data_IF_950523870352
#
_entry.id   IF_950523870352
#
_cell.length_a   1.000
_cell.length_b   1.000
_cell.length_c   1.000
_cell.angle_alpha   90.00
_cell.angle_beta   90.00
_cell.angle_gamma   90.00
#
_symmetry.space_group_name_H-M   'P 1'
#
loop_
_entity.id
_entity.type
_entity.pdbx_description
1 polymer ?
#
# COMPACT_ATOMS: atom_id res chain seq x y z
N UNK A 1 -23.79 -37.98 44.75
CA UNK A 1 -25.25 -38.82 44.27
C UNK A 1 -25.01 -40.25 44.32
N UNK A 2 -24.16 -40.31 42.83
CA UNK A 2 -23.86 -41.29 42.25
C UNK A 2 -23.05 -43.16 43.24
N UNK A 3 -22.69 -42.64 44.57
CA UNK A 3 -21.74 -43.37 45.50
C UNK A 3 -22.94 -44.21 46.56
N UNK A 4 -23.78 -43.42 46.79
CA UNK A 4 -24.93 -43.79 47.51
C UNK A 4 -25.54 -44.82 46.89
N UNK A 5 -25.92 -43.94 45.45
CA UNK A 5 -26.81 -45.35 44.41
C UNK A 5 -26.11 -46.45 44.79
N UNK A 6 -25.24 -46.54 44.19
CA UNK A 6 -24.14 -48.19 44.51
C UNK A 6 -24.15 -48.89 45.53
N UNK A 7 -23.75 -48.04 46.79
CA UNK A 7 -23.68 -48.81 48.00
C UNK A 7 -25.39 -48.96 48.23
N UNK A 8 -26.19 -48.75 47.99
CA UNK A 8 -27.61 -49.06 48.64
C UNK A 8 -27.75 -50.32 46.95
N UNK A 9 -27.49 -50.72 45.78
CA UNK A 9 -27.47 -51.42 44.95
C UNK A 9 -26.51 -52.89 45.40
N UNK A 10 -25.59 -52.27 46.14
CA UNK A 10 -24.51 -53.67 47.05
C UNK A 10 -25.46 -54.29 48.06
N UNK A 11 -25.92 -53.03 49.17
CA UNK A 11 -26.69 -53.58 50.13
C UNK A 11 -27.86 -54.47 50.44
N UNK A 12 -28.61 -54.21 48.92
CA UNK A 12 -29.36 -55.10 48.51
C UNK A 12 -28.91 -56.30 48.10
N UNK A 13 -28.11 -56.15 47.21
CA UNK A 13 -27.67 -57.33 46.58
C UNK A 13 -27.14 -58.75 47.46
N UNK A 14 -26.39 -58.09 48.74
CA UNK A 14 -25.77 -58.58 49.67
C UNK A 14 -27.01 -59.00 50.76
N UNK A 15 -28.26 -58.27 50.88
CA UNK A 15 -29.20 -59.04 51.27
C UNK A 15 -29.86 -60.19 50.93
N UNK A 16 -30.05 -59.77 49.12
CA UNK A 16 -30.60 -60.93 48.43
C UNK A 16 -29.77 -62.24 48.18
N UNK A 17 -28.71 -62.38 48.25
CA UNK A 17 -27.70 -63.36 48.34
C UNK A 17 -27.50 -64.06 49.77
N UNK A 18 -27.57 -63.07 50.90
CA UNK A 18 -28.32 -63.85 52.14
C UNK A 18 -29.55 -64.45 52.43
N UNK A 19 -30.79 -64.19 51.53
CA UNK A 19 -31.81 -64.53 51.73
C UNK A 19 -31.60 -65.89 50.62
N UNK A 20 -31.18 -66.45 49.57
CA UNK A 20 -31.11 -67.11 48.92
C UNK A 20 -29.88 -68.13 49.72
N UNK A 21 -28.73 -67.89 50.27
CA UNK A 21 -28.03 -68.72 50.94
C UNK A 21 -28.87 -69.06 52.63
N UNK A 22 -29.68 -68.84 53.24
CA UNK A 22 -30.93 -69.27 54.28
C UNK A 22 -31.58 -70.40 53.76
N UNK A 23 -31.98 -70.79 51.91
CA UNK A 23 -33.22 -71.44 51.77
C UNK A 23 -32.54 -72.78 50.89
N UNK A 24 -31.23 -72.68 50.68
CA UNK A 24 -30.57 -73.85 49.70
C UNK A 24 -29.21 -74.35 50.46
N UNK A 25 -29.73 -75.96 50.69
CA UNK A 25 -28.93 -76.86 51.67
C UNK A 25 -28.05 -77.50 50.51
N UNK A 26 -28.19 -77.13 49.49
CA UNK A 26 -26.78 -78.21 48.28
C UNK A 26 -25.43 -77.98 48.55
N UNK A 27 -24.57 -79.21 47.89
CA UNK A 27 -23.61 -79.16 47.89
C UNK A 27 -23.12 -79.12 46.43
N UNK A 28 -21.99 -78.63 46.07
CA UNK A 28 -21.66 -79.09 44.58
C UNK A 28 -20.10 -79.42 44.40
N UNK A 29 -20.31 -81.02 43.81
CA UNK A 29 -19.02 -81.78 43.98
C UNK A 29 -18.37 -81.55 42.82
N UNK A 30 -16.89 -81.23 42.95
CA UNK A 30 -16.03 -81.14 41.96
C UNK A 30 -15.47 -82.47 41.48
N UNK A 31 -15.77 -82.86 40.95
CA UNK A 31 -15.21 -84.40 40.24
C UNK A 31 -13.65 -83.78 39.66
N UNK A 32 -12.37 -83.92 40.24
CA UNK A 32 -11.20 -83.98 39.28
C UNK A 32 -10.08 -85.21 39.97
N UNK A 33 -9.95 -86.33 38.67
CA UNK A 33 -10.07 -87.49 39.15
C UNK A 33 -8.36 -87.24 39.88
N UNK A 34 -7.98 -88.37 40.86
CA UNK A 34 -8.98 -88.85 41.83
C UNK A 34 -9.68 -88.44 42.77
N UNK A 35 -9.80 -87.11 42.69
CA UNK A 35 -9.73 -86.11 44.14
C UNK A 35 -11.09 -85.84 43.70
N UNK A 36 -12.23 -86.27 44.80
CA UNK A 36 -13.66 -85.69 45.09
C UNK A 36 -13.54 -84.15 45.93
N UNK A 37 -13.77 -83.33 45.95
CA UNK A 37 -14.22 -82.79 46.57
C UNK A 37 -15.53 -81.57 47.15
N UNK A 38 -15.98 -81.81 47.72
CA UNK A 38 -17.37 -81.25 47.85
C UNK A 38 -17.52 -80.24 49.00
N UNK A 39 -18.26 -79.41 48.11
CA UNK A 39 -17.97 -77.70 48.89
C UNK A 39 -19.48 -77.17 48.84
N UNK A 40 -19.86 -76.31 49.75
CA UNK A 40 -21.55 -76.25 50.24
C UNK A 40 -21.98 -74.88 48.51
N UNK A 41 -22.81 -75.38 48.29
CA UNK A 41 -23.43 -74.30 47.06
C UNK A 41 -23.56 -72.89 47.67
N UNK A 42 -23.09 -72.20 48.64
CA UNK A 42 -23.62 -71.20 49.10
C UNK A 42 -21.88 -70.74 49.05
N UNK A 43 -20.70 -71.24 49.40
CA UNK A 43 -19.20 -70.80 49.06
C UNK A 43 -18.62 -70.91 47.56
N UNK A 44 -19.48 -71.80 47.49
CA UNK A 44 -19.09 -71.72 45.52
C UNK A 44 -19.82 -70.39 44.81
N UNK A 45 -21.11 -69.90 45.09
CA UNK A 45 -21.98 -68.93 44.79
C UNK A 45 -20.81 -67.53 45.08
N UNK A 46 -20.58 -67.45 46.78
CA UNK A 46 -19.68 -66.48 47.38
C UNK A 46 -18.57 -66.14 46.51
N UNK A 47 -17.72 -67.50 46.02
CA UNK A 47 -16.40 -67.25 45.53
C UNK A 47 -16.39 -66.87 43.90
N UNK A 48 -18.03 -67.62 43.38
CA UNK A 48 -17.88 -67.30 41.89
C UNK A 48 -18.30 -65.53 42.12
N UNK A 49 -18.76 -65.06 42.94
CA UNK A 49 -19.03 -63.53 42.89
C UNK A 49 -18.02 -62.95 42.79
N UNK A 50 -16.79 -63.47 44.15
CA UNK A 50 -16.08 -62.52 44.37
C UNK A 50 -15.10 -62.67 42.80
N UNK A 51 -15.05 -63.33 42.33
CA UNK A 51 -14.03 -63.57 41.08
C UNK A 51 -14.17 -62.53 39.86
N UNK A 52 -15.86 -62.56 39.79
CA UNK A 52 -16.35 -62.41 39.22
C UNK A 52 -15.99 -60.63 39.11
N UNK A 53 -16.33 -60.24 40.78
CA UNK A 53 -16.40 -59.03 40.93
C UNK A 53 -14.50 -58.37 40.66
N UNK A 54 -13.51 -59.30 40.89
CA UNK A 54 -12.54 -59.24 40.80
C UNK A 54 -12.00 -59.15 39.58
N UNK A 55 -12.34 -59.92 38.32
CA UNK A 55 -12.32 -59.88 37.00
C UNK A 55 -13.08 -58.69 36.87
N UNK A 56 -13.79 -57.86 37.17
CA UNK A 56 -14.66 -56.94 36.15
C UNK A 56 -13.59 -55.47 37.34
N UNK A 57 -13.06 -55.41 38.31
CA UNK A 57 -11.94 -54.77 39.04
C UNK A 57 -10.71 -54.32 38.24
N UNK A 58 -10.19 -55.79 37.76
CA UNK A 58 -8.74 -55.83 37.11
C UNK A 58 -9.12 -55.21 35.54
N UNK A 59 -10.15 -55.50 34.72
CA UNK A 59 -10.39 -54.99 33.81
C UNK A 59 -10.47 -53.55 33.44
N UNK A 60 -11.10 -53.23 34.51
CA UNK A 60 -11.64 -51.69 34.86
C UNK A 60 -9.91 -50.82 34.84
N UNK A 61 -9.40 -51.68 35.75
CA UNK A 61 -8.45 -51.13 36.27
C UNK A 61 -7.38 -51.01 34.60
N UNK A 62 -7.29 -52.21 34.17
CA UNK A 62 -6.65 -52.15 32.46
C UNK A 62 -7.03 -50.77 31.67
N UNK A 63 -8.45 -50.72 31.32
CA UNK A 63 -9.28 -49.70 31.15
C UNK A 63 -8.49 -48.44 31.11
N UNK A 64 -8.68 -48.20 32.45
CA UNK A 64 -7.72 -46.76 33.32
C UNK A 64 -6.79 -46.57 32.65
N UNK A 65 -5.77 -47.63 32.82
CA UNK A 65 -4.59 -47.50 32.25
C UNK A 65 -4.48 -47.38 31.08
N UNK A 66 -4.68 -47.81 29.92
CA UNK A 66 -4.68 -47.51 28.98
C UNK A 66 -5.13 -46.49 28.55
N UNK A 67 -6.07 -45.89 28.94
CA UNK A 67 -6.66 -44.31 28.72
C UNK A 67 -5.52 -43.48 29.33
N UNK A 68 -4.95 -43.56 30.17
CA UNK A 68 -3.81 -42.76 30.73
C UNK A 68 -3.39 -41.61 29.73
N UNK A 69 -2.10 -43.14 28.31
CA UNK A 69 -1.57 -42.04 27.90
C UNK A 69 -2.47 -40.84 26.95
N UNK A 70 -3.54 -41.26 26.76
CA UNK A 70 -4.04 -40.15 25.74
C UNK A 70 -4.44 -39.40 26.99
N UNK A 71 -5.43 -38.96 28.15
CA UNK A 71 -5.06 -38.08 28.59
C UNK A 71 -4.43 -36.87 29.08
N UNK A 72 -3.35 -37.90 28.93
CA UNK A 72 -1.90 -36.86 29.17
C UNK A 72 -1.38 -36.00 27.96
N UNK A 73 -1.18 -36.77 27.04
CA UNK A 73 -1.27 -36.14 25.28
C UNK A 73 -2.18 -35.07 25.16
N UNK A 74 -3.46 -34.92 25.19
CA UNK A 74 -4.80 -34.16 25.70
C UNK A 74 -4.14 -33.22 26.22
N UNK A 75 -3.85 -33.43 27.51
CA UNK A 75 -3.77 -32.17 28.69
C UNK A 75 -2.05 -31.45 27.89
N UNK A 76 -1.66 -32.21 27.65
CA UNK A 76 -0.18 -31.69 27.41
C UNK A 76 -0.17 -30.68 25.97
N UNK A 77 -1.12 -31.53 25.19
CA UNK A 77 -1.68 -30.80 23.85
C UNK A 77 -2.34 -28.91 23.99
N UNK A 78 -3.15 -29.42 25.21
CA UNK A 78 -3.97 -28.49 25.44
C UNK A 78 -3.31 -27.26 26.47
N UNK A 79 -2.40 -27.72 26.94
CA UNK A 79 -0.91 -27.11 27.71
C UNK A 79 -0.30 -25.98 26.79
N UNK A 80 0.15 -26.83 25.82
CA UNK A 80 0.72 -25.75 24.72
C UNK A 80 0.37 -25.15 23.74
N UNK A 81 -1.23 -25.51 23.62
CA UNK A 81 -1.66 -24.45 22.75
C UNK A 81 -2.25 -22.97 23.71
N UNK A 82 -2.65 -23.37 25.23
CA UNK A 82 -2.94 -22.48 25.76
C UNK A 82 -1.65 -21.51 26.04
N UNK A 83 -0.64 -22.21 26.50
CA UNK A 83 0.68 -21.37 26.62
C UNK A 83 1.28 -20.96 24.71
N UNK A 84 1.03 -21.20 23.96
CA UNK A 84 1.67 -20.55 22.44
C UNK A 84 0.40 -19.22 22.09
N UNK A 85 -0.73 -19.71 22.42
CA UNK A 85 -1.84 -18.79 22.35
C UNK A 85 -1.27 -16.98 23.56
N UNK A 86 -0.69 -17.43 24.77
CA UNK A 86 -0.18 -16.32 25.83
C UNK A 86 1.00 -15.55 25.09
N UNK A 87 2.18 -16.35 24.16
CA UNK A 87 3.13 -16.03 24.01
C UNK A 87 2.84 -15.49 23.05
N UNK A 88 2.33 -15.43 22.07
CA UNK A 88 1.54 -14.94 20.72
C UNK A 88 1.29 -13.15 21.26
N UNK A 89 0.29 -13.44 22.45
CA UNK A 89 -0.74 -12.06 22.98
C UNK A 89 0.96 -11.52 23.36
N UNK A 90 1.97 -11.89 23.88
CA UNK A 90 2.77 -11.12 24.88
C UNK A 90 3.74 -10.30 23.56
N UNK A 91 4.16 -11.12 22.30
CA UNK A 91 5.08 -11.05 20.87
C UNK A 91 4.34 -10.00 20.14
N UNK A 92 2.83 -9.85 20.11
CA UNK A 92 2.24 -8.84 19.40
C UNK A 92 2.32 -7.79 20.30
N UNK A 93 2.01 -7.67 21.39
CA UNK A 93 2.18 -6.55 22.46
C UNK A 93 3.32 -5.96 22.76
N UNK A 94 4.47 -6.44 22.60
CA UNK A 94 6.07 -6.52 22.82
C UNK A 94 6.52 -5.37 21.41
N UNK A 95 5.58 -6.44 20.54
CA UNK A 95 5.99 -5.50 18.73
C UNK A 95 5.67 -4.20 18.96
N UNK A 96 4.11 -3.47 19.39
CA UNK A 96 3.21 -2.51 19.51
C UNK A 96 4.00 -1.66 20.51
N UNK A 97 4.59 -2.26 21.12
CA UNK A 97 5.46 -1.32 22.50
C UNK A 97 7.10 -0.81 21.84
N UNK A 98 7.15 -1.26 20.79
CA UNK A 98 8.62 -1.39 20.34
C UNK A 98 9.97 -2.01 20.98
N UNK A 99 9.56 -2.80 21.70
CA UNK A 99 10.49 -4.04 22.24
C UNK A 99 10.70 -5.57 21.36
N UNK A 100 11.60 -4.93 20.26
CA UNK A 100 11.06 -6.03 18.99
C UNK A 100 12.56 -6.82 19.34
N UNK A 101 13.42 -7.31 20.37
CA UNK A 101 13.99 -8.42 21.03
C UNK A 101 13.25 -8.78 21.75
N UNK A 102 11.87 -8.50 22.96
CA UNK A 102 10.64 -9.07 23.22
C UNK A 102 9.93 -9.87 22.97
N UNK A 103 9.78 -9.26 21.32
CA UNK A 103 8.85 -9.51 20.73
C UNK A 103 8.60 -11.11 19.84
N UNK A 104 10.31 -10.91 19.23
CA UNK A 104 10.98 -12.16 18.70
C UNK A 104 11.26 -13.30 19.86
N UNK A 105 11.72 -13.01 21.10
CA UNK A 105 11.70 -13.72 22.27
C UNK A 105 10.13 -14.90 22.35
N UNK A 106 9.25 -13.87 22.39
CA UNK A 106 7.74 -14.35 22.76
C UNK A 106 7.77 -14.91 21.84
N UNK A 107 7.36 -14.89 20.29
CA UNK A 107 7.11 -15.33 18.92
C UNK A 107 8.30 -16.56 18.89
N UNK A 108 9.11 -17.28 19.35
CA UNK A 108 9.99 -18.49 19.26
C UNK A 108 9.14 -19.31 20.52
N UNK A 109 8.73 -18.62 21.82
CA UNK A 109 8.05 -19.45 22.07
C UNK A 109 6.46 -19.62 22.02
N UNK A 110 5.88 -18.90 21.47
CA UNK A 110 4.68 -19.36 20.53
C UNK A 110 4.74 -20.13 18.91
N UNK A 111 5.92 -20.47 18.65
CA UNK A 111 6.12 -21.43 17.70
C UNK A 111 5.80 -22.89 18.18
N UNK A 112 5.99 -23.07 19.96
CA UNK A 112 5.86 -24.60 20.25
C UNK A 112 4.13 -24.99 20.13
N UNK A 113 3.31 -24.40 19.47
CA UNK A 113 1.69 -24.78 19.17
C UNK A 113 1.42 -24.81 17.51
N UNK A 114 1.36 -25.27 17.03
CA UNK A 114 1.10 -25.52 15.38
C UNK A 114 0.17 -23.99 15.01
N UNK A 115 -0.90 -24.28 15.94
CA UNK A 115 -2.02 -23.15 15.95
C UNK A 115 -1.54 -21.43 15.95
N UNK A 116 -0.66 -21.78 16.62
CA UNK A 116 0.28 -19.81 16.46
C UNK A 116 1.70 -20.38 15.78
N UNK A 117 1.90 -21.07 15.53
CA UNK A 117 3.44 -20.90 14.71
C UNK A 117 3.51 -20.07 13.54
N UNK A 118 2.73 -20.36 12.89
CA UNK A 118 3.23 -19.19 11.49
C UNK A 118 2.31 -17.20 11.55
N UNK A 119 1.39 -17.00 12.43
CA UNK A 119 1.55 -16.00 12.84
C UNK A 119 2.88 -15.68 13.71
N UNK A 120 3.05 -16.74 14.67
CA UNK A 120 4.66 -15.87 15.69
C UNK A 120 5.50 -16.06 14.77
N UNK A 121 5.84 -16.76 13.47
CA UNK A 121 6.78 -16.67 12.35
C UNK A 121 6.82 -15.29 11.88
N UNK A 122 5.51 -14.85 11.64
CA UNK A 122 5.69 -13.07 10.29
C UNK A 122 5.70 -12.24 11.60
N UNK A 123 5.51 -12.56 12.98
CA UNK A 123 5.90 -11.60 13.99
C UNK A 123 7.21 -11.39 14.32
N UNK A 124 7.90 -12.48 14.81
CA UNK A 124 8.95 -12.72 14.59
C UNK A 124 10.37 -12.13 13.10
N UNK A 125 9.85 -11.94 12.39
CA UNK A 125 10.33 -11.72 11.19
C UNK A 125 9.75 -10.35 11.04
N UNK A 126 9.08 -9.54 11.62
CA UNK A 126 8.81 -7.91 11.41
C UNK A 126 9.70 -7.58 12.99
N UNK A 127 9.86 -8.24 14.34
CA UNK A 127 10.72 -7.96 15.07
C UNK A 127 12.42 -8.05 14.74
N UNK A 128 12.67 -9.07 13.89
CA UNK A 128 13.98 -9.44 13.44
C UNK A 128 14.26 -8.06 12.51
N UNK A 129 12.96 -7.47 11.20
CA UNK A 129 13.15 -6.37 10.32
C UNK A 129 13.33 -5.04 11.17
N UNK A 130 12.77 -4.88 12.31
CA UNK A 130 13.02 -3.51 13.24
C UNK A 130 14.05 -3.35 14.01
N UNK A 131 14.61 -4.60 14.10
CA UNK A 131 16.82 -4.70 14.43
C UNK A 131 17.24 -4.49 13.67
N UNK A 132 16.86 -4.36 12.01
CA UNK A 132 17.81 -4.29 10.94
C UNK A 132 18.68 -5.97 11.26
N UNK A 133 17.82 -7.28 11.54
CA UNK A 133 18.55 -8.77 11.57
C UNK A 133 18.07 -9.22 10.27
N UNK A 134 18.36 -8.98 9.19
CA UNK A 134 17.93 -9.28 7.87
C UNK A 134 18.09 -10.77 7.76
N UNK A 135 18.97 -11.11 7.82
CA UNK A 135 19.04 -12.99 7.85
C UNK A 135 18.37 -13.80 9.19
N UNK A 136 18.01 -13.03 9.97
CA UNK A 136 16.79 -13.97 10.99
C UNK A 136 15.61 -13.42 10.60
N UNK A 137 15.54 -12.44 9.90
CA UNK A 137 13.76 -12.02 9.29
C UNK A 137 13.98 -13.40 8.24
N UNK A 138 14.80 -13.39 7.33
CA UNK A 138 14.75 -14.23 6.40
C UNK A 138 14.24 -15.92 6.91
N UNK A 139 15.03 -16.33 8.48
CA UNK A 139 14.56 -17.35 8.52
C UNK A 139 13.36 -17.78 9.13
N UNK A 140 13.02 -16.53 9.82
CA UNK A 140 11.60 -16.43 10.41
C UNK A 140 10.55 -16.60 8.98
N UNK A 141 10.81 -16.01 7.87
CA UNK A 141 9.75 -16.08 6.78
C UNK A 141 9.93 -17.31 6.20
N UNK A 142 10.79 -17.62 6.30
CA UNK A 142 11.32 -19.31 5.91
C UNK A 142 10.26 -20.44 6.43
N UNK A 143 10.30 -20.17 7.97
CA UNK A 143 9.30 -21.15 8.75
C UNK A 143 7.95 -20.69 8.57
N UNK A 144 7.93 -19.53 7.57
CA UNK A 144 6.28 -19.39 7.58
C UNK A 144 5.56 -20.01 6.21
N UNK A 145 6.78 -20.93 5.21
CA UNK A 145 6.49 -21.07 4.26
C UNK A 145 5.46 -22.09 4.06
N UNK A 146 6.07 -23.09 4.98
CA UNK A 146 5.17 -24.40 4.66
C UNK A 146 3.87 -24.40 5.06
N UNK A 147 3.42 -22.78 5.60
CA UNK A 147 1.62 -22.80 6.13
C UNK A 147 1.24 -21.75 5.03
N UNK A 148 0.16 -23.04 4.19
CA UNK A 148 -0.72 -22.66 3.56
C UNK A 148 -1.91 -21.96 3.60
N UNK A 149 -2.04 -21.79 5.01
CA UNK A 149 -3.32 -20.22 5.71
C UNK A 149 -2.30 -19.16 5.57
N UNK A 150 -1.37 -18.81 5.87
CA UNK A 150 -0.28 -17.70 6.43
C UNK A 150 0.75 -17.54 4.77
N UNK A 151 0.21 -18.05 3.76
CA UNK A 151 1.08 -17.86 2.22
C UNK A 151 0.50 -16.45 1.83
N UNK A 152 -0.45 -15.86 1.86
CA UNK A 152 -0.60 -14.27 1.45
C UNK A 152 -0.25 -13.91 2.38
N UNK A 153 -0.16 -14.02 3.58
CA UNK A 153 0.06 -12.87 4.92
C UNK A 153 1.70 -12.53 4.85
N UNK A 154 2.33 -13.72 4.31
CA UNK A 154 3.98 -13.93 3.99
C UNK A 154 4.09 -13.03 3.27
N UNK A 155 3.94 -13.18 2.14
CA UNK A 155 4.10 -12.06 0.57
C UNK A 155 4.11 -11.10 1.00
N UNK A 156 2.54 -11.00 1.74
CA UNK A 156 2.30 -9.40 1.66
C UNK A 156 3.53 -8.57 2.99
N UNK A 157 3.64 -9.04 4.03
CA UNK A 157 4.44 -8.74 5.17
C UNK A 157 5.72 -9.00 4.49
N UNK A 158 6.66 -9.67 3.46
CA UNK A 158 7.82 -9.92 2.86
C UNK A 158 8.01 -8.43 1.91
N UNK A 159 7.07 -8.14 1.23
CA UNK A 159 6.94 -7.41 0.32
C UNK A 159 7.04 -5.69 0.83
N UNK A 160 6.31 -5.63 1.95
CA UNK A 160 6.49 -4.36 2.79
C UNK A 160 7.51 -4.70 3.58
N UNK A 161 8.72 -5.41 4.43
CA UNK A 161 9.95 -5.81 4.38
C UNK A 161 10.83 -5.26 3.37
N UNK A 162 10.89 -5.96 2.41
CA UNK A 162 11.80 -5.51 1.57
C UNK A 162 10.94 -4.45 1.30
N UNK A 163 10.62 -3.63 0.87
CA UNK A 163 10.23 -2.43 0.24
C UNK A 163 11.21 -1.72 1.28
N UNK A 164 10.78 -1.46 2.79
CA UNK A 164 11.43 -0.75 3.44
C UNK A 164 12.88 -0.96 3.60
N UNK A 165 13.42 -1.69 3.01
CA UNK A 165 14.69 -1.75 2.98
C UNK A 165 15.01 -1.53 1.77
N UNK A 166 14.46 -1.02 0.96
CA UNK A 166 14.89 -0.82 -0.83
C UNK A 166 15.44 -1.54 -1.88
N UNK A 167 14.73 -3.17 -1.39
CA UNK A 167 14.75 -4.23 -2.14
C UNK A 167 13.64 -4.37 -2.90
N UNK A 168 13.51 -3.54 -3.72
CA UNK A 168 12.39 -3.26 -4.33
C UNK A 168 12.24 -4.28 -5.91
N UNK A 169 12.98 -5.27 -5.73
CA UNK A 169 12.82 -6.25 -7.08
C UNK A 169 12.35 -7.31 -6.39
N UNK A 170 13.21 -8.31 -4.96
CA UNK A 170 12.26 -8.97 -4.24
C UNK A 170 10.49 -8.77 -3.67
N UNK A 171 10.82 -6.98 -3.65
CA UNK A 171 9.19 -6.66 -2.99
C UNK A 171 8.32 -7.19 -4.17
N UNK A 172 8.53 -6.51 -5.36
CA UNK A 172 7.99 -7.10 -6.61
C UNK A 172 7.56 -8.36 -7.06
N UNK A 173 8.62 -9.08 -6.93
CA UNK A 173 8.71 -10.63 -7.35
C UNK A 173 7.27 -11.23 -6.04
N UNK A 174 7.53 -10.61 -4.72
CA UNK A 174 6.33 -11.30 -4.01
C UNK A 174 5.38 -11.28 -4.20
N UNK A 175 4.89 -10.22 -4.63
CA UNK A 175 3.75 -8.96 -5.04
C UNK A 175 3.14 -9.81 -6.67
N UNK A 176 4.02 -10.18 -7.12
CA UNK A 176 3.75 -10.82 -8.72
C UNK A 176 3.03 -12.48 -8.43
N UNK A 177 3.49 -13.13 -7.23
CA UNK A 177 3.33 -14.19 -6.83
C UNK A 177 1.72 -13.98 -5.91
N UNK A 178 1.59 -13.40 -5.22
CA UNK A 178 0.44 -12.59 -4.61
C UNK A 178 -0.83 -12.89 -5.81
N UNK A 179 -0.32 -11.87 -6.71
CA UNK A 179 -0.95 -11.72 -8.10
C UNK A 179 -1.64 -13.04 -8.40
N UNK A 180 -0.44 -13.53 -8.85
CA UNK A 180 -0.52 -15.22 -9.65
C UNK A 180 -1.84 -16.43 -9.01
N UNK A 181 -1.44 -15.34 -7.31
CA UNK A 181 -2.84 -16.71 -6.99
C UNK A 181 -3.81 -15.79 -6.87
N UNK A 182 -4.23 -15.11 -7.62
CA UNK A 182 -5.26 -14.45 -7.61
C UNK A 182 -6.04 -13.77 -6.57
N UNK A 183 -5.21 -13.46 -5.79
CA UNK A 183 -5.24 -12.44 -4.37
C UNK A 183 -5.10 -10.74 -4.89
N UNK A 184 -6.74 -9.77 -5.43
CA UNK A 184 -5.97 -8.40 -5.37
C UNK A 184 -6.09 -7.91 -4.18
N UNK A 185 -5.36 -7.84 -3.23
CA UNK A 185 -4.99 -6.99 -2.07
C UNK A 185 -4.82 -5.34 -3.01
N UNK A 186 -5.58 -4.35 -1.89
CA UNK A 186 -5.64 -2.98 -2.12
C UNK A 186 -3.92 -2.42 -1.65
N UNK A 187 -3.82 -3.35 -0.58
CA UNK A 187 -2.23 -2.93 0.40
C UNK A 187 -1.42 -3.25 -1.07
N UNK A 188 -1.41 -4.85 -0.93
CA UNK A 188 -0.22 -4.95 -1.76
C UNK A 188 -0.23 -3.73 -3.33
N UNK A 189 -1.11 -3.61 -3.65
CA UNK A 189 -0.79 -2.69 -5.13
C UNK A 189 -0.33 -1.23 -4.10
N UNK A 190 -0.46 -0.86 -3.15
CA UNK A 190 0.64 0.25 -2.72
C UNK A 190 1.52 0.28 -2.22
N UNK A 191 2.02 -1.03 -1.63
CA UNK A 191 3.26 -1.58 -1.85
C UNK A 191 4.46 -1.44 -2.98
N UNK A 192 3.39 -2.34 -4.22
CA UNK A 192 3.48 -2.32 -5.19
C UNK A 192 4.15 -0.62 -5.99
N UNK A 193 3.26 0.36 -5.62
CA UNK A 193 3.52 1.36 -6.09
C UNK A 193 4.85 1.83 -5.54
N UNK A 194 4.63 1.79 -4.17
CA UNK A 194 6.20 2.40 -3.45
C UNK A 194 7.37 2.00 -3.99
N UNK A 195 7.65 0.66 -4.01
CA UNK A 195 8.39 -0.03 -5.10
C UNK A 195 8.47 0.44 -6.10
N UNK A 196 7.63 0.61 -7.25
CA UNK A 196 8.13 1.07 -8.83
C UNK A 196 8.33 2.81 -8.57
N UNK A 197 8.34 3.01 -7.63
CA UNK A 197 8.74 4.96 -7.75
C UNK A 197 9.77 5.01 -7.70
N UNK A 198 9.97 3.89 -6.01
CA UNK A 198 11.57 4.17 -5.17
C UNK A 198 12.81 3.64 -6.80
N UNK A 199 12.25 2.45 -7.20
CA UNK A 199 12.62 1.81 -8.92
C UNK A 199 12.84 2.72 -10.01
N UNK A 200 12.26 3.78 -10.02
CA UNK A 200 11.78 4.29 -11.37
C UNK A 200 11.15 3.71 -12.38
N UNK A 201 10.34 3.00 -11.84
CA UNK A 201 9.65 1.95 -12.81
C UNK A 201 8.30 2.46 -13.11
N UNK A 202 8.27 4.04 -14.04
CA UNK A 202 7.47 5.18 -13.77
C UNK A 202 5.86 4.56 -14.38
N UNK A 203 6.14 3.78 -15.32
CA UNK A 203 5.06 2.61 -16.60
C UNK A 203 4.26 1.91 -15.31
N UNK A 204 4.81 1.20 -14.32
CA UNK A 204 4.46 0.28 -13.59
C UNK A 204 3.88 0.71 -11.76
N UNK A 205 4.41 2.06 -12.13
CA UNK A 205 3.76 3.11 -10.81
C UNK A 205 2.44 3.83 -11.33
N UNK A 206 2.62 4.07 -12.42
CA UNK A 206 1.27 4.85 -13.14
C UNK A 206 0.08 3.46 -13.14
N UNK A 207 -0.03 2.40 -13.58
CA UNK A 207 -0.50 1.36 -13.85
C UNK A 207 -1.15 1.03 -11.92
N UNK A 208 -0.23 0.95 -10.88
CA UNK A 208 -0.71 0.96 -9.46
C UNK A 208 -1.61 2.23 -9.16
N UNK A 209 -1.32 3.91 -9.66
CA UNK A 209 -1.99 4.51 -9.30
C UNK A 209 -3.25 4.64 -9.62
N UNK A 210 -3.50 4.35 -10.96
CA UNK A 210 -4.63 4.22 -12.17
C UNK A 210 -5.58 3.01 -10.67
N UNK A 211 -5.19 1.90 -10.82
CA UNK A 211 -5.82 0.94 -10.16
C UNK A 211 -6.34 0.91 -8.79
N UNK A 212 -5.78 1.58 -8.40
CA UNK A 212 -6.17 2.32 -6.93
C UNK A 212 -7.01 3.94 -6.71
N UNK A 213 -7.16 4.68 -7.65
CA UNK A 213 -7.60 5.13 -7.74
C UNK A 213 -9.20 4.76 -8.28
N UNK A 214 -9.13 3.68 -9.08
CA UNK A 214 -10.43 3.13 -9.62
C UNK A 214 -11.15 2.08 -8.84
N UNK A 215 -10.26 1.72 -8.18
CA UNK A 215 -11.15 1.51 -6.66
C UNK A 215 -11.26 1.98 -5.46
N UNK A 216 -11.47 3.22 -5.55
CA UNK A 216 -11.74 4.55 -4.57
C UNK A 216 -10.50 4.51 -3.17
N UNK A 217 -9.44 4.07 -3.55
CA UNK A 217 -7.78 3.34 -2.32
C UNK A 217 -7.46 4.59 -2.42
N UNK A 218 -7.21 5.66 -3.26
CA UNK A 218 -6.81 6.88 -3.19
C UNK A 218 -7.18 8.15 -3.36
N UNK A 219 -6.93 9.06 -2.12
CA UNK A 219 -7.67 10.22 -2.65
C UNK A 219 -7.34 11.10 -3.82
N UNK A 220 -8.55 11.60 -4.61
CA UNK A 220 -8.12 12.19 -5.93
C UNK A 220 -6.50 13.31 -6.24
N UNK A 221 -6.89 13.79 -4.88
CA UNK A 221 -5.72 14.64 -4.86
C UNK A 221 -4.23 14.26 -4.88
N UNK A 222 -4.44 13.59 -4.21
CA UNK A 222 -3.22 12.69 -4.45
C UNK A 222 -2.68 12.00 -5.55
N UNK A 223 -3.71 11.11 -6.44
CA UNK A 223 -4.05 10.45 -7.49
C UNK A 223 -3.35 11.87 -8.39
N UNK A 224 -3.56 12.70 -8.44
CA UNK A 224 -3.64 13.83 -9.36
C UNK A 224 -2.14 14.43 -9.41
N UNK A 225 -1.46 14.36 -7.85
CA UNK A 225 -0.18 14.85 -7.65
C UNK A 225 0.78 13.48 -8.34
N UNK A 226 0.40 12.31 -8.02
CA UNK A 226 1.28 11.19 -8.39
C UNK A 226 1.42 11.41 -9.74
N UNK A 227 0.31 11.06 -10.49
CA UNK A 227 0.17 11.28 -12.05
C UNK A 227 1.16 12.17 -12.41
N UNK A 228 0.93 13.20 -11.85
CA UNK A 228 1.47 14.95 -12.52
C UNK A 228 3.39 14.31 -12.30
N UNK A 229 3.60 13.74 -11.31
CA UNK A 229 5.16 13.74 -10.87
C UNK A 229 5.94 12.28 -11.85
N UNK A 230 4.92 11.27 -11.86
CA UNK A 230 5.42 10.17 -12.53
C UNK A 230 4.82 10.62 -14.71
N UNK A 231 4.41 11.27 -14.80
CA UNK A 231 4.15 12.05 -15.98
C UNK A 231 5.60 12.78 -16.61
N UNK A 232 5.97 13.53 -15.39
CA UNK A 232 7.13 14.69 -15.62
C UNK A 232 8.45 13.75 -15.95
N UNK A 233 8.61 12.64 -14.98
CA UNK A 233 9.57 11.68 -15.18
C UNK A 233 9.68 10.56 -16.35
N UNK A 234 8.38 10.71 -16.54
CA UNK A 234 8.71 10.09 -18.03
C UNK A 234 9.06 10.40 -19.28
N UNK A 235 8.46 11.99 -19.34
CA UNK A 235 8.78 12.93 -20.19
C UNK A 235 10.61 13.12 -20.36
N UNK A 236 10.84 14.04 -19.30
CA UNK A 236 12.13 13.52 -18.94
C UNK A 236 13.29 12.80 -19.43
N UNK A 237 12.81 11.65 -19.10
CA UNK A 237 13.48 10.44 -19.57
C UNK A 237 13.47 10.68 -21.02
N UNK A 238 11.96 11.15 -21.82
CA UNK A 238 12.00 11.06 -23.20
C UNK A 238 12.40 12.55 -23.42
N UNK A 239 13.17 13.31 -22.95
CA UNK A 239 13.11 15.05 -23.26
C UNK A 239 14.11 15.13 -24.40
N UNK A 240 15.37 14.19 -25.09
CA UNK A 240 16.02 14.20 -26.09
C UNK A 240 15.36 13.90 -27.47
N UNK A 241 14.42 13.24 -27.58
CA UNK A 241 14.13 12.40 -28.65
C UNK A 241 12.56 12.84 -28.75
N UNK A 242 12.34 13.98 -29.59
CA UNK A 242 10.99 14.43 -30.04
C UNK A 242 10.24 13.73 -30.47
N UNK A 243 10.38 12.84 -30.76
CA UNK A 243 9.23 11.55 -31.42
C UNK A 243 8.50 11.08 -30.41
N UNK A 244 9.58 10.19 -29.65
CA UNK A 244 8.91 9.31 -28.50
C UNK A 244 8.42 10.15 -27.60
N UNK A 245 8.90 11.62 -27.02
CA UNK A 245 7.82 12.97 -26.53
C UNK A 245 6.46 12.70 -26.59
N UNK A 246 6.58 12.87 -28.01
CA UNK A 246 5.32 13.42 -29.23
C UNK A 246 4.15 11.91 -29.10
N UNK A 247 4.41 10.46 -29.00
CA UNK A 247 4.25 8.73 -28.63
C UNK A 247 3.44 8.97 -27.18
N UNK A 248 4.46 9.34 -26.52
CA UNK A 248 4.56 9.57 -25.09
C UNK A 248 2.72 9.82 -25.13
N UNK A 249 3.08 11.39 -25.01
CA UNK A 249 1.91 12.57 -25.08
C UNK A 249 0.61 11.56 -25.56
N UNK A 250 0.58 11.06 -27.13
CA UNK A 250 -0.28 11.26 -27.55
C UNK A 250 -1.30 9.63 -26.69
N UNK A 251 -0.42 8.91 -26.08
CA UNK A 251 -0.63 7.77 -25.22
C UNK A 251 -1.34 7.98 -23.92
N UNK A 252 -1.20 9.32 -23.42
CA UNK A 252 -2.02 9.83 -22.61
C UNK A 252 -3.45 9.48 -22.41
N UNK A 253 -3.97 9.36 -21.41
CA UNK A 253 -5.49 9.50 -21.45
C UNK A 253 -5.87 11.35 -21.37
N UNK A 254 -6.77 11.27 -22.44
CA UNK A 254 -8.02 12.35 -22.25
C UNK A 254 -7.74 13.16 -21.24
N UNK A 255 -8.28 12.37 -19.95
CA UNK A 255 -8.60 12.95 -19.37
C UNK A 255 -7.29 13.34 -18.13
N UNK A 256 -6.56 13.17 -18.31
CA UNK A 256 -5.15 13.36 -17.95
C UNK A 256 -4.68 14.20 -18.21
N UNK A 257 -4.82 14.42 -19.93
CA UNK A 257 -4.06 15.55 -20.67
C UNK A 257 -5.12 17.17 -20.55
N UNK A 258 -6.09 17.03 -20.10
CA UNK A 258 -6.49 18.26 -19.56
C UNK A 258 -6.46 18.63 -17.80
N UNK A 259 -6.03 18.18 -17.51
CA UNK A 259 -5.09 18.20 -16.34
C UNK A 259 -3.93 19.31 -16.47
N UNK A 260 -4.63 20.51 -16.04
CA UNK A 260 -3.11 22.25 -16.09
C UNK A 260 -2.18 21.74 -16.21
N UNK A 261 -2.06 21.23 -14.82
CA UNK A 261 -0.32 20.63 -14.20
C UNK A 261 0.49 19.66 -15.10
N UNK A 262 -0.77 18.97 -15.66
CA UNK A 262 0.49 17.98 -16.58
C UNK A 262 0.40 18.51 -18.09
N UNK A 263 -0.62 19.05 -18.71
CA UNK A 263 -0.36 19.76 -19.65
C UNK A 263 0.70 20.86 -19.90
N UNK A 264 0.89 21.74 -18.54
CA UNK A 264 2.14 22.78 -18.39
C UNK A 264 3.32 21.74 -18.48
N UNK A 265 3.80 20.56 -18.03
CA UNK A 265 5.02 20.14 -18.20
C UNK A 265 5.12 19.34 -19.54
N UNK A 266 4.08 19.28 -20.15
CA UNK A 266 4.52 18.36 -21.20
C UNK A 266 4.45 19.64 -22.30
N UNK A 267 3.94 20.26 -22.69
CA UNK A 267 4.09 21.86 -23.54
C UNK A 267 5.59 22.62 -23.28
N UNK A 268 6.06 22.50 -21.54
CA UNK A 268 7.24 23.03 -21.84
C UNK A 268 8.20 21.98 -22.12
N UNK A 269 8.02 20.70 -22.36
CA UNK A 269 9.02 19.70 -22.33
C UNK A 269 8.70 19.59 -24.31
N UNK A 270 8.09 19.63 -24.94
CA UNK A 270 7.29 19.55 -26.42
C UNK A 270 8.20 20.78 -26.89
N UNK A 271 7.87 22.05 -26.21
CA UNK A 271 8.72 23.34 -26.63
C UNK A 271 9.93 23.24 -26.65
N UNK A 272 10.67 22.35 -25.38
CA UNK A 272 12.37 22.13 -25.24
C UNK A 272 12.98 21.14 -26.89
N UNK A 273 11.88 20.66 -26.61
CA UNK A 273 11.81 19.19 -28.05
C UNK A 273 11.93 20.28 -29.69
N UNK A 274 11.38 21.62 -29.83
CA UNK A 274 10.87 21.98 -30.84
C UNK A 274 9.64 21.49 -31.45
N UNK A 275 8.88 21.42 -30.86
CA UNK A 275 7.58 21.28 -31.04
C UNK A 275 6.53 21.88 -30.86
N UNK A 276 7.00 22.85 -30.49
CA UNK A 276 5.79 24.44 -30.56
C UNK A 276 4.49 24.22 -31.18
N UNK A 277 4.26 23.55 -32.62
CA UNK A 277 3.04 23.58 -32.48
C UNK A 277 2.01 22.64 -31.88
N UNK A 278 2.39 21.85 -31.18
CA UNK A 278 1.76 20.56 -30.55
C UNK A 278 1.77 21.10 -29.00
N UNK A 279 3.04 22.01 -28.77
CA UNK A 279 3.01 22.31 -27.24
C UNK A 279 1.85 23.22 -27.48
N UNK A 280 1.57 24.52 -28.67
CA UNK A 280 0.34 25.63 -28.32
C UNK A 280 -0.75 24.49 -28.01
N UNK A 281 -1.11 23.54 -29.27
CA UNK A 281 -2.33 22.84 -29.24
C UNK A 281 -2.84 21.95 -28.00
N UNK A 282 -1.50 21.98 -27.20
CA UNK A 282 -1.90 21.36 -25.94
C UNK A 282 -2.34 22.37 -24.66
N UNK A 283 -1.76 23.27 -24.73
CA UNK A 283 -2.11 24.61 -24.26
C UNK A 283 -3.58 25.14 -24.28
N UNK A 284 -3.70 25.32 -25.07
CA UNK A 284 -5.27 25.40 -26.15
C UNK A 284 -6.65 24.69 -25.68
N UNK A 285 -5.77 23.06 -25.67
CA UNK A 285 -6.92 22.03 -24.60
C UNK A 285 -7.26 22.14 -23.82
N UNK A 286 -5.75 22.67 -22.88
CA UNK A 286 -5.83 22.75 -21.17
C UNK A 286 -6.56 23.95 -20.77
N UNK A 287 -6.40 24.81 -21.48
CA UNK A 287 -7.07 26.20 -21.10
C UNK A 287 -8.48 26.59 -21.36
N UNK A 288 -9.02 25.50 -22.50
CA UNK A 288 -10.49 25.50 -23.33
C UNK A 288 -11.10 26.46 -23.42
N UNK A 289 -12.25 26.66 -23.72
CA UNK A 289 -12.84 27.89 -24.03
C UNK A 289 -13.41 29.39 -23.35
N UNK A 290 -13.31 29.32 -22.12
CA UNK A 290 -13.82 30.63 -21.26
C UNK A 290 -12.31 30.79 -20.61
N UNK A 291 -12.10 32.03 -20.42
CA UNK A 291 -11.38 32.70 -19.46
C UNK A 291 -11.74 33.34 -18.13
N UNK A 292 -12.83 33.22 -18.34
CA UNK A 292 -13.57 33.32 -16.63
C UNK A 292 -13.19 32.68 -15.90
N UNK A 293 -13.14 31.15 -16.25
CA UNK A 293 -13.05 29.95 -15.44
C UNK A 293 -11.84 29.75 -14.80
N UNK A 294 -11.13 30.46 -15.29
CA UNK A 294 -9.24 29.97 -15.39
C UNK A 294 -8.60 30.53 -13.91
N UNK A 295 -7.43 29.45 -13.27
CA UNK A 295 -7.04 30.03 -11.98
C UNK A 295 -5.49 30.41 -12.21
N UNK A 296 -4.96 30.57 -11.48
CA UNK A 296 -3.34 30.72 -11.16
C UNK A 296 -2.41 30.12 -12.20
N UNK A 297 -3.09 28.71 -12.22
CA UNK A 297 -1.92 27.81 -13.50
C UNK A 297 -2.32 28.59 -14.91
N UNK A 298 -3.65 29.37 -14.79
CA UNK A 298 -3.30 29.52 -16.69
C UNK A 298 -2.71 30.49 -17.10
N UNK A 299 -1.98 31.25 -15.65
CA UNK A 299 -0.89 32.32 -16.06
C UNK A 299 0.29 31.32 -16.70
N UNK A 300 0.57 30.76 -16.08
CA UNK A 300 1.97 29.58 -16.26
C UNK A 300 1.89 29.29 -17.76
N UNK A 301 0.43 28.70 -17.91
CA UNK A 301 0.10 27.54 -19.76
C UNK A 301 0.23 28.94 -20.57
N UNK A 302 -0.47 29.96 -20.33
CA UNK A 302 -0.08 31.05 -21.08
C UNK A 302 1.33 31.98 -21.34
N UNK A 303 2.25 31.83 -20.31
CA UNK A 303 3.81 31.96 -20.32
C UNK A 303 4.11 30.91 -21.25
N UNK A 304 3.83 29.57 -20.69
CA UNK A 304 4.40 28.70 -22.00
C UNK A 304 3.96 28.75 -23.53
N UNK A 305 2.84 29.23 -23.68
CA UNK A 305 2.17 29.32 -24.74
C UNK A 305 2.95 30.15 -25.36
N UNK A 306 3.49 31.78 -24.94
CA UNK A 306 4.20 32.34 -25.69
C UNK A 306 5.21 32.14 -26.03
N UNK A 307 5.91 31.01 -25.46
CA UNK A 307 7.39 30.63 -25.90
C UNK A 307 6.89 29.60 -27.56
N UNK A 308 5.45 29.31 -27.49
CA UNK A 308 5.22 27.85 -28.37
C UNK A 308 5.61 28.69 -29.81
N UNK A 309 6.50 27.98 -30.46
CA UNK A 309 6.77 28.22 -32.13
C UNK A 309 5.66 27.73 -32.64
N UNK A 310 4.02 27.97 -32.74
CA UNK A 310 3.52 27.83 -33.75
C UNK A 310 3.23 28.35 -34.79
N UNK A 311 3.01 27.56 -36.21
CA UNK A 311 2.91 28.03 -37.71
C UNK A 311 1.79 27.56 -37.91
N UNK A 312 0.99 28.60 -38.66
CA UNK A 312 1.68 30.27 -38.26
C UNK A 312 1.33 30.62 -37.11
N UNK A 313 1.72 31.75 -36.95
CA UNK A 313 2.18 32.44 -35.70
C UNK A 313 1.06 33.72 -35.63
N UNK A 314 0.15 33.58 -36.82
CA UNK A 314 -1.23 34.51 -36.63
C UNK A 314 -2.11 34.00 -36.21
N UNK A 315 -2.27 32.82 -36.27
CA UNK A 315 -3.28 31.45 -35.62
C UNK A 315 -3.06 31.43 -33.84
N UNK A 316 -1.69 31.65 -33.36
CA UNK A 316 -1.76 31.66 -31.87
C UNK A 316 -1.83 33.54 -31.46
N UNK A 317 -1.76 34.72 -32.53
CA UNK A 317 -2.16 35.64 -31.93
C UNK A 317 -3.34 36.04 -32.13
N UNK A 318 -4.49 35.20 -33.33
CA UNK A 318 -6.21 35.24 -33.49
C UNK A 318 -6.50 34.79 -32.14
N UNK A 319 -5.70 33.65 -31.92
CA UNK A 319 -6.32 32.79 -30.14
C UNK A 319 -6.34 33.49 -28.97
N UNK A 320 -5.22 34.22 -28.68
CA UNK A 320 -4.65 34.62 -27.68
C UNK A 320 -5.93 36.24 -27.70
N UNK A 321 -6.11 36.80 -28.93
CA UNK A 321 -6.98 38.16 -29.10
C UNK A 321 -8.39 37.49 -28.87
N UNK A 322 -8.72 36.39 -29.26
CA UNK A 322 -10.29 35.77 -28.94
C UNK A 322 -10.10 35.65 -27.26
N UNK A 323 -9.42 34.70 -26.46
CA UNK A 323 -9.18 35.18 -25.14
C UNK A 323 -9.29 36.09 -24.72
N UNK A 324 -8.57 37.06 -25.41
CA UNK A 324 -8.51 38.59 -24.43
C UNK A 324 -10.02 38.84 -24.69
N UNK A 325 -10.62 38.84 -25.60
CA UNK A 325 -12.52 39.50 -25.54
C UNK A 325 -13.17 38.77 -25.17
N UNK A 326 -12.90 37.74 -24.42
CA UNK A 326 -13.75 37.13 -23.39
C UNK A 326 -13.48 36.91 -21.91
N UNK A 327 -11.99 37.61 -21.91
CA UNK A 327 -11.33 37.79 -20.01
C UNK A 327 -12.10 38.73 -19.64
N UNK A 328 -11.92 38.50 -17.95
CA UNK A 328 -12.54 39.94 -17.63
C UNK A 328 -11.76 41.05 -17.64
N UNK A 329 -12.64 42.14 -17.33
CA UNK A 329 -12.31 43.17 -18.19
C UNK A 329 -10.72 43.80 -17.30
N UNK A 330 -10.34 43.54 -15.98
CA UNK A 330 -9.41 43.37 -14.97
C UNK A 330 -9.02 42.45 -14.72
N UNK A 331 -7.71 42.40 -13.85
CA UNK A 331 -6.75 41.13 -13.27
C UNK A 331 -5.59 40.33 -13.96
N UNK A 332 -4.80 39.97 -13.02
CA UNK A 332 -4.03 39.10 -13.74
C UNK A 332 -3.76 38.18 -14.87
N UNK A 333 -5.01 37.32 -15.20
CA UNK A 333 -5.32 36.46 -16.33
C UNK A 333 -5.37 37.93 -17.67
N UNK A 334 -5.88 38.92 -17.59
CA UNK A 334 -5.79 39.93 -18.75
C UNK A 334 -4.77 40.32 -18.87
N UNK A 335 -3.80 40.56 -18.11
CA UNK A 335 -2.32 40.82 -18.04
C UNK A 335 -1.17 39.79 -18.94
N UNK A 336 -1.58 38.55 -18.25
CA UNK A 336 -0.90 37.38 -19.15
C UNK A 336 -1.56 37.14 -20.48
N UNK A 337 -2.62 37.56 -20.98
CA UNK A 337 -3.10 37.21 -21.90
C UNK A 337 -2.20 38.79 -23.12
N UNK A 338 -2.26 39.94 -22.56
CA UNK A 338 -1.72 40.95 -23.35
C UNK A 338 -0.17 41.00 -23.57
N UNK A 339 0.03 40.33 -22.25
CA UNK A 339 1.78 39.75 -22.55
C UNK A 339 2.07 38.77 -23.28
N UNK A 340 1.34 37.54 -23.50
CA UNK A 340 1.26 36.64 -24.81
C UNK A 340 1.27 36.97 -25.85
N UNK A 341 -0.17 37.80 -26.49
CA UNK A 341 -0.41 38.69 -27.46
C UNK A 341 1.10 39.87 -27.87
N UNK A 342 1.70 40.33 -26.94
CA UNK A 342 2.89 41.24 -27.18
C UNK A 342 3.99 40.56 -27.54
N UNK A 343 4.23 39.20 -26.63
CA UNK A 343 5.57 38.78 -27.09
C UNK A 343 4.95 37.59 -28.35
N UNK A 344 3.71 37.39 -28.54
CA UNK A 344 3.82 36.50 -29.85
C UNK A 344 4.14 37.48 -30.88
N UNK A 345 3.91 38.88 -30.70
CA UNK A 345 3.63 39.89 -31.96
C UNK A 345 4.84 40.42 -31.34
N UNK A 346 6.39 40.35 -30.83
CA UNK A 346 7.87 40.46 -30.78
C UNK A 346 8.47 40.03 -31.29
N UNK A 347 8.05 38.49 -31.67
CA UNK A 347 8.66 37.22 -32.08
C UNK A 347 8.49 37.78 -34.01
N UNK A 348 7.26 38.13 -34.22
CA UNK A 348 6.77 38.61 -35.80
C UNK A 348 7.07 39.71 -35.94
N UNK A 349 8.26 40.42 -35.47
CA UNK A 349 8.42 41.55 -35.46
C UNK A 349 7.47 42.64 -35.53
N UNK A 350 6.17 42.66 -34.91
CA UNK A 350 4.84 43.27 -34.94
C UNK A 350 5.02 44.70 -33.81
N UNK A 351 6.29 44.79 -33.84
CA UNK A 351 6.75 46.17 -33.54
C UNK A 351 5.70 47.23 -32.75
N UNK A 352 5.18 47.71 -33.21
CA UNK A 352 4.07 48.84 -32.82
C UNK A 352 2.66 47.86 -31.81
N UNK A 353 2.37 46.32 -32.88
CA UNK A 353 1.27 45.83 -31.78
C UNK A 353 1.73 45.62 -30.48
N UNK A 354 3.03 45.10 -30.60
CA UNK A 354 4.11 44.31 -29.97
C UNK A 354 3.76 45.38 -28.49
N UNK A 355 4.59 46.64 -28.81
CA UNK A 355 4.40 47.34 -27.61
C UNK A 355 3.14 48.36 -27.20
N UNK A 356 1.74 48.11 -27.63
CA UNK A 356 0.63 48.57 -27.05
C UNK A 356 0.19 47.75 -26.23
N UNK A 357 0.26 46.15 -26.32
CA UNK A 357 -0.21 45.05 -25.87
C UNK A 357 1.08 44.75 -24.13
N UNK A 358 2.45 45.24 -24.83
CA UNK A 358 2.69 44.67 -23.40
C UNK A 358 2.76 46.18 -22.46
N UNK A 359 2.70 46.97 -22.86
CA UNK A 359 2.14 48.79 -22.11
C UNK A 359 0.87 48.30 -21.31
N UNK A 360 -0.33 48.03 -22.48
CA UNK A 360 -1.15 47.59 -21.32
C UNK A 360 -1.22 46.55 -20.43
N UNK A 361 -0.70 45.74 -21.06
CA UNK A 361 -0.36 44.30 -19.78
C UNK A 361 0.53 45.00 -18.72
N UNK A 362 1.48 45.53 -18.42
CA UNK A 362 1.93 46.80 -17.28
C UNK A 362 0.91 47.41 -16.57
N UNK A 363 0.07 48.21 -17.48
CA UNK A 363 -1.16 48.68 -16.88
C UNK A 363 -1.97 48.13 -16.08
N UNK A 364 -2.42 46.71 -16.48
CA UNK A 364 -3.35 45.74 -15.34
C UNK A 364 -2.55 45.24 -14.49
N UNK A 365 -0.98 44.11 -14.84
CA UNK A 365 -0.60 43.72 -13.81
C UNK A 365 1.23 44.34 -13.94
N UNK A 366 2.01 44.76 -12.93
CA UNK A 366 3.54 45.39 -13.23
C UNK A 366 4.15 43.17 -12.73
N UNK A 367 4.68 42.62 -13.99
CA UNK A 367 5.12 41.67 -14.19
C UNK A 367 6.68 41.62 -14.46
N UNK A 368 7.64 41.04 -13.76
CA UNK A 368 8.88 41.07 -14.21
C UNK A 368 9.15 40.81 -15.72
N UNK A 369 8.56 39.61 -16.42
CA UNK A 369 8.57 38.70 -17.40
C UNK A 369 8.23 40.05 -18.99
N UNK A 370 7.05 40.69 -18.35
CA UNK A 370 6.87 41.99 -19.60
C UNK A 370 7.65 43.10 -19.29
N UNK A 371 8.28 43.45 -18.24
CA UNK A 371 9.58 44.97 -18.42
C UNK A 371 10.87 43.82 -19.57
N UNK A 372 10.97 42.53 -18.89
CA UNK A 372 12.22 42.10 -20.29
C UNK A 372 11.25 41.64 -21.74
N UNK A 373 10.23 42.03 -21.89
CA UNK A 373 9.47 41.80 -23.23
C UNK A 373 10.03 42.24 -23.58
N UNK A 374 9.89 44.15 -23.08
CA UNK A 374 9.71 45.42 -23.70
C UNK A 374 10.94 46.32 -23.47
N UNK A 375 12.21 45.67 -22.72
CA UNK A 375 13.66 45.58 -23.14
C UNK A 375 14.00 45.01 -24.34
N UNK A 376 13.45 43.58 -24.62
CA UNK A 376 13.57 43.28 -25.41
C UNK A 376 13.40 43.91 -26.88
N UNK A 377 11.92 44.48 -26.99
CA UNK A 377 11.43 44.82 -28.48
C UNK A 377 12.41 46.85 -28.27
N UNK A 378 12.75 47.69 -27.47
CA UNK A 378 13.71 48.56 -27.17
C UNK A 378 15.31 48.33 -27.96
N UNK A 379 15.44 47.02 -27.58
CA UNK A 379 16.68 46.71 -28.23
C UNK A 379 16.92 46.40 -29.33
N UNK A 380 15.90 45.74 -30.19
CA UNK A 380 15.45 45.42 -31.27
C UNK A 380 14.71 46.82 -31.77
N UNK A 381 14.44 47.49 -31.80
CA UNK A 381 14.12 48.71 -32.35
C UNK A 381 15.31 49.96 -32.03
N UNK A 382 16.40 49.69 -31.39
CA UNK A 382 17.82 50.51 -31.07
C UNK A 382 17.61 51.75 -30.17
N UNK A 383 16.48 51.41 -29.46
CA UNK A 383 16.25 52.43 -28.16
C UNK A 383 17.04 51.96 -26.94
N UNK A 384 18.20 51.95 -26.87
CA UNK A 384 19.09 51.25 -26.24
C UNK A 384 18.83 51.71 -24.31
N UNK A 385 18.76 53.08 -24.38
CA UNK A 385 18.92 53.86 -23.09
C UNK A 385 17.22 53.02 -22.24
N UNK A 386 15.96 53.01 -23.05
CA UNK A 386 15.04 52.44 -22.67
C UNK A 386 14.95 51.10 -22.77
N UNK A 387 15.91 50.15 -23.53
CA UNK A 387 15.82 48.92 -23.04
C UNK A 387 17.06 48.85 -21.61
N UNK A 388 18.28 49.29 -21.44
CA UNK A 388 18.56 49.22 -20.02
C UNK A 388 17.72 49.49 -18.92
N UNK A 389 16.81 50.32 -19.22
CA UNK A 389 15.66 50.84 -17.83
C UNK A 389 14.57 49.36 -17.61
N UNK A 390 14.11 49.05 -18.74
CA UNK A 390 13.59 47.75 -18.76
C UNK A 390 13.83 46.55 -18.05
N UNK A 391 15.55 46.29 -19.02
CA UNK A 391 16.00 45.09 -18.15
C UNK A 391 16.72 45.51 -16.73
N UNK A 392 16.53 46.84 -16.22
CA UNK A 392 16.71 46.99 -14.79
C UNK A 392 15.68 46.79 -13.69
N UNK A 393 14.25 47.15 -14.39
CA UNK A 393 13.49 46.71 -13.79
C UNK A 393 12.89 45.45 -13.63
N UNK A 394 12.68 44.44 -14.70
CA UNK A 394 12.94 43.20 -14.51
C UNK A 394 13.57 42.27 -14.16
N UNK A 395 14.63 42.83 -14.10
CA UNK A 395 15.83 42.47 -12.92
C UNK A 395 15.36 42.28 -11.36
N UNK A 396 15.15 43.65 -11.15
CA UNK A 396 14.33 43.61 -10.08
C UNK A 396 13.46 43.41 -9.33
N UNK A 397 12.11 42.77 -10.40
CA UNK A 397 11.10 42.35 -10.34
C UNK A 397 11.13 41.15 -9.79
N UNK A 398 12.35 40.17 -11.02
CA UNK A 398 12.54 38.85 -10.81
C UNK A 398 13.12 38.71 -9.62
N UNK A 399 13.76 39.71 -8.32
CA UNK A 399 14.55 39.36 -7.42
C UNK A 399 13.27 39.37 -6.33
N UNK A 400 12.58 39.76 -6.42
CA UNK A 400 11.29 39.28 -5.38
C UNK A 400 10.30 38.59 -5.58
N UNK A 401 10.64 37.98 -6.99
CA UNK A 401 9.60 36.68 -6.79
C UNK A 401 10.09 35.64 -5.99
N UNK A 402 9.17 35.30 -4.74
CA UNK A 402 9.41 33.92 -4.33
C UNK A 402 10.39 32.67 -4.82
N UNK A 403 11.53 32.86 -4.40
CA UNK A 403 12.34 31.65 -5.04
C UNK A 403 11.18 30.69 -5.32
N UNK A 404 11.13 29.89 -6.46
CA UNK A 404 10.23 28.85 -7.06
C UNK A 404 10.69 27.32 -5.99
N UNK A 405 9.76 27.53 -4.96
CA UNK A 405 10.00 26.40 -4.03
C UNK A 405 9.82 24.66 -4.41
N UNK A 406 10.38 24.32 -4.60
CA UNK A 406 10.41 22.64 -5.69
C UNK A 406 9.35 22.30 -4.61
N UNK A 407 7.95 22.17 -4.98
CA UNK A 407 7.19 21.33 -4.10
C UNK A 407 6.72 20.20 -4.95
N UNK A 408 7.45 20.34 -6.19
CA UNK A 408 7.32 19.10 -6.45
C UNK A 408 8.83 18.07 -6.68
N UNK A 409 9.69 18.37 -5.21
CA UNK A 409 10.59 17.25 -5.72
C UNK A 409 10.19 16.12 -5.40
N UNK A 410 10.85 14.69 -5.89
CA UNK A 410 10.60 13.26 -5.29
C UNK A 410 10.90 12.86 -3.43
N UNK A 411 11.37 14.24 -2.77
CA UNK A 411 11.24 13.73 -1.17
C UNK A 411 9.75 14.28 -0.98
N UNK A 412 9.00 15.61 -1.68
CA UNK A 412 7.97 15.54 -1.37
C UNK A 412 7.03 14.39 -1.47
N UNK A 413 6.78 13.51 -2.87
CA UNK A 413 6.41 13.15 -3.12
C UNK A 413 6.35 11.23 -2.40
N UNK A 414 7.75 11.10 -1.87
CA UNK A 414 8.15 9.97 -0.76
C UNK A 414 7.69 10.06 0.15
N UNK A 415 7.26 11.48 0.83
CA UNK A 415 6.91 11.65 1.75
C UNK A 415 5.33 11.47 2.32
N UNK A 416 4.58 11.93 0.80
CA UNK A 416 2.99 11.88 0.68
C UNK A 416 2.79 10.08 0.44
N UNK A 417 3.58 9.37 -0.25
CA UNK A 417 3.22 7.86 0.06
C UNK A 417 3.69 7.26 1.38
N UNK A 418 4.95 7.82 1.84
CA UNK A 418 4.55 7.24 3.28
C UNK A 418 3.50 7.61 4.08
N UNK A 419 2.60 8.54 3.64
CA UNK A 419 1.62 8.61 4.44
C UNK A 419 0.44 7.74 3.98
N UNK A 420 0.59 7.28 2.89
CA UNK A 420 -0.41 5.66 2.54
C UNK A 420 -0.51 4.84 2.71
N UNK A 421 1.25 4.52 3.21
CA UNK A 421 1.66 3.40 3.85
C UNK A 421 0.78 2.66 5.32
N UNK A 422 0.72 4.38 6.53
CA UNK A 422 0.01 4.53 7.39
C UNK A 422 -1.55 4.35 7.43
#
# INVERSE_FOLDING_TARGET
MRWLSSALLLALLAAVIALILQINAGNVAFLVHPYRVDVSLNLFIVTLVVLLAAVYWIARAIQKVADFPEQVRLYRTRREEVGGQQALIEAVKSLLEGRFARAERAARAAQSSDTTAGVAALIGARAAHRMQEYERRDEWLHRAENDTAMQTARLVASAEMWTEQRENDSALDAIDRLQGAGARHIHATRIALNANLQSGRWEDALKAVRLLEKRNALHAVLARKLKHAIYRELMLAQRHDAASLEALWRRLPEADRHVPEIALEGARMLNLAGRGQLAAAVIEAALGKSPAAWDDMAERLLDEYARAQSFPARHQLERAEAWLAQAPARGAIRAALLRTAGLVCLREQLWGKSKGYLQDSLAEAKHPATFLALARLAEAVGEEAEAALQYREAALGFAQLPAAHPENSMASLRSGVREIAH
#
